data_IF_390396808674
#
_entry.id   IF_390396808674
#
_cell.length_a   1.000
_cell.length_b   1.000
_cell.length_c   1.000
_cell.angle_alpha   90.00
_cell.angle_beta   90.00
_cell.angle_gamma   90.00
#
_symmetry.space_group_name_H-M   'P 1'
#
loop_
_entity.id
_entity.type
_entity.pdbx_description
1 polymer ?
#
# COMPACT_ATOMS: atom_id res chain seq x y z
N UNK A 1 -7.17 -4.82 -17.59
CA UNK A 1 -6.91 -5.13 -16.29
C UNK A 1 -5.40 -5.31 -15.70
N UNK A 2 -4.84 -4.62 -14.62
CA UNK A 2 -3.58 -4.15 -14.46
C UNK A 2 -3.37 -6.07 -13.39
N UNK A 3 -2.69 -6.64 -14.04
CA UNK A 3 -2.65 -7.89 -13.30
C UNK A 3 -1.75 -7.59 -12.28
N UNK A 4 -1.72 -8.06 -11.28
CA UNK A 4 -1.03 -7.13 -9.53
C UNK A 4 -0.26 -8.54 -8.96
N UNK A 5 -0.90 -9.46 -9.27
CA UNK A 5 -0.15 -10.76 -8.66
C UNK A 5 1.26 -10.81 -8.35
N UNK A 6 2.03 -10.79 -9.42
CA UNK A 6 3.62 -10.09 -8.89
C UNK A 6 3.80 -9.20 -7.60
N UNK A 7 3.26 -8.25 -8.12
CA UNK A 7 3.06 -7.43 -6.89
C UNK A 7 2.81 -7.87 -5.12
N UNK A 8 1.43 -8.61 -5.30
CA UNK A 8 1.09 -9.24 -4.34
C UNK A 8 2.09 -9.99 -3.83
N UNK A 9 2.85 -10.81 -4.85
CA UNK A 9 4.43 -12.01 -4.51
C UNK A 9 5.29 -11.22 -4.01
N UNK A 10 5.59 -10.12 -4.32
CA UNK A 10 6.44 -9.37 -3.79
C UNK A 10 6.10 -9.18 -2.34
N UNK A 11 5.33 -8.47 -2.00
CA UNK A 11 4.70 -8.26 -0.15
C UNK A 11 4.85 -9.58 -0.08
N UNK A 12 4.38 -10.78 -0.04
CA UNK A 12 4.44 -11.97 0.39
C UNK A 12 6.11 -12.27 0.87
N UNK A 13 6.52 -12.28 -0.17
CA UNK A 13 8.12 -12.46 -0.17
C UNK A 13 8.81 -11.44 1.00
N UNK A 14 8.83 -10.05 1.03
CA UNK A 14 8.80 -9.29 1.78
C UNK A 14 8.54 -9.79 3.55
N UNK A 15 7.09 -10.32 3.82
CA UNK A 15 6.58 -10.56 4.74
C UNK A 15 7.26 -11.49 5.34
N UNK A 16 7.37 -12.64 4.68
CA UNK A 16 8.42 -13.83 4.50
C UNK A 16 10.01 -13.93 5.28
N UNK A 17 10.51 -12.71 4.46
CA UNK A 17 11.91 -12.30 4.86
C UNK A 17 12.00 -11.63 6.29
N UNK A 18 10.78 -10.49 6.95
CA UNK A 18 10.84 -9.78 7.75
C UNK A 18 9.86 -10.59 9.09
N UNK A 19 10.05 -11.61 8.71
CA UNK A 19 9.12 -12.22 9.70
C UNK A 19 7.67 -11.54 10.47
N UNK A 20 7.04 -11.21 9.42
CA UNK A 20 6.03 -10.57 9.59
C UNK A 20 4.60 -11.68 9.71
N UNK A 21 3.85 -11.75 10.65
CA UNK A 21 2.70 -12.34 10.28
C UNK A 21 2.07 -12.82 8.96
N UNK A 22 1.82 -13.68 8.14
CA UNK A 22 1.06 -13.82 7.28
C UNK A 22 0.43 -15.33 7.46
N UNK A 23 -1.20 -15.64 6.79
CA UNK A 23 -2.15 -16.60 7.01
C UNK A 23 -2.43 -16.61 5.68
N UNK A 24 -3.09 -18.28 5.42
CA UNK A 24 -3.69 -18.56 3.99
C UNK A 24 -5.19 -18.05 4.57
N UNK A 25 -5.61 -18.49 6.02
CA UNK A 25 -7.04 -18.41 5.81
C UNK A 25 -7.85 -17.02 6.96
N UNK A 26 -8.50 -16.62 6.57
CA UNK A 26 -8.71 -15.42 6.51
C UNK A 26 -8.79 -14.89 8.79
N UNK A 27 -8.64 -14.11 8.88
CA UNK A 27 -8.31 -13.82 10.62
C UNK A 27 -8.49 -12.43 10.45
N UNK A 28 -8.81 -11.78 11.97
CA UNK A 28 -8.85 -10.24 12.09
C UNK A 28 -7.54 -10.07 12.38
N UNK A 29 -6.91 -11.13 13.03
CA UNK A 29 -5.56 -10.71 13.80
C UNK A 29 -5.65 -9.90 15.23
N UNK A 30 -4.41 -9.89 15.20
CA UNK A 30 -4.11 -8.96 16.34
C UNK A 30 -3.63 -7.18 17.06
N UNK A 31 -4.90 -6.89 17.68
CA UNK A 31 -5.10 -6.01 18.27
C UNK A 31 -3.55 -4.62 17.10
N UNK A 32 -2.38 -5.01 18.00
CA UNK A 32 -1.07 -4.52 18.10
C UNK A 32 -0.57 -4.03 16.64
N UNK A 33 -0.77 -5.53 15.85
CA UNK A 33 -0.39 -5.53 14.27
C UNK A 33 -1.80 -4.61 13.71
N UNK A 34 -3.09 -4.74 13.73
CA UNK A 34 -3.68 -3.94 12.97
C UNK A 34 -3.98 -2.25 13.70
N UNK A 35 -2.99 -1.81 14.47
CA UNK A 35 -2.65 -1.19 14.85
C UNK A 35 -1.57 -0.04 14.32
N UNK A 36 -0.31 -0.77 13.83
CA UNK A 36 0.57 -0.73 13.16
C UNK A 36 0.71 -0.51 11.59
N UNK A 37 -0.37 -1.48 11.17
CA UNK A 37 -0.59 -1.38 9.29
C UNK A 37 -1.47 -0.01 9.12
N UNK A 38 -2.36 0.43 9.96
CA UNK A 38 -3.21 1.55 9.90
C UNK A 38 -2.49 2.73 10.10
N UNK A 39 -1.25 2.76 11.12
CA UNK A 39 -0.37 4.11 11.32
C UNK A 39 0.30 4.29 10.27
N UNK A 40 0.81 2.96 9.34
CA UNK A 40 2.14 2.76 8.61
C UNK A 40 1.15 3.54 6.86
N UNK A 41 -0.40 3.43 6.83
CA UNK A 41 -1.02 3.53 6.16
C UNK A 41 -1.63 5.19 5.99
N UNK A 42 -1.63 5.24 7.21
CA UNK A 42 -2.25 7.01 7.19
C UNK A 42 -0.86 7.79 7.07
N UNK A 43 0.46 7.00 7.38
CA UNK A 43 1.88 7.72 7.41
C UNK A 43 1.56 7.95 5.79
N UNK A 44 1.99 6.93 4.76
CA UNK A 44 1.54 7.34 3.22
C UNK A 44 0.53 8.33 2.59
N UNK A 45 -0.54 8.48 3.73
CA UNK A 45 -1.57 9.13 3.68
C UNK A 45 -1.18 10.52 3.54
N UNK A 46 -0.82 10.84 4.53
CA UNK A 46 0.07 12.25 4.64
C UNK A 46 0.92 12.42 3.86
N UNK A 47 2.07 11.78 3.70
CA UNK A 47 2.97 11.80 2.28
C UNK A 47 2.20 12.58 1.31
N UNK A 48 1.22 11.55 -0.09
CA UNK A 48 0.41 11.81 -0.52
C UNK A 48 -0.13 12.81 -0.71
N UNK A 49 -0.89 13.59 0.82
CA UNK A 49 -1.37 14.49 0.74
C UNK A 49 -0.13 15.63 0.35
N UNK A 50 1.04 15.63 1.19
CA UNK A 50 2.25 16.83 1.26
C UNK A 50 2.77 16.69 -0.58
N UNK A 51 2.70 15.59 -0.93
CA UNK A 51 3.25 15.32 -2.44
C UNK A 51 2.93 16.46 -3.04
N UNK A 52 1.08 16.16 -3.37
CA UNK A 52 0.39 16.92 -4.35
C UNK A 52 0.08 18.14 -3.57
N UNK A 53 0.15 18.84 -2.16
CA UNK A 53 0.38 20.42 -2.14
C UNK A 53 1.76 20.67 -2.87
N UNK A 54 2.68 20.25 -2.38
CA UNK A 54 4.07 20.31 -3.03
C UNK A 54 4.20 20.08 -4.27
N UNK A 55 3.29 19.85 -5.12
CA UNK A 55 3.35 19.07 -6.32
C UNK A 55 4.94 18.66 -6.68
N UNK A 56 5.04 17.96 -5.99
CA UNK A 56 6.28 16.63 -5.82
C UNK A 56 5.91 15.18 -6.32
N UNK A 57 6.40 15.17 -7.79
CA UNK A 57 5.56 14.27 -8.66
C UNK A 57 6.22 12.94 -8.15
N UNK A 58 7.59 12.42 -7.42
CA UNK A 58 8.10 11.75 -6.87
C UNK A 58 7.71 11.25 -5.55
N UNK A 59 7.51 12.18 -4.69
CA UNK A 59 6.77 11.83 -2.99
C UNK A 59 5.63 11.45 -3.68
N UNK A 60 4.64 12.01 -4.44
CA UNK A 60 3.53 11.50 -5.42
C UNK A 60 3.01 9.81 -5.31
N UNK A 61 4.23 9.46 -6.27
CA UNK A 61 4.46 8.01 -6.38
C UNK A 61 4.48 7.52 -5.61
N UNK A 62 6.16 8.11 -4.49
CA UNK A 62 6.55 6.79 -3.66
C UNK A 62 5.21 6.75 -2.49
N UNK A 63 4.70 7.49 -2.15
CA UNK A 63 2.86 7.36 -1.02
C UNK A 63 2.64 6.51 -1.74
N UNK A 64 1.78 6.60 -3.37
CA UNK A 64 0.95 5.21 -3.89
C UNK A 64 1.49 4.29 -3.44
N UNK A 65 2.63 3.98 -4.37
CA UNK A 65 3.54 2.80 -4.43
C UNK A 65 3.57 2.27 -2.69
N UNK A 66 4.11 2.88 -1.79
CA UNK A 66 4.46 2.47 -0.59
C UNK A 66 2.76 2.12 0.38
N UNK A 67 1.59 3.36 -0.36
CA UNK A 67 0.47 2.84 0.20
C UNK A 67 -0.17 1.65 0.10
N UNK A 68 0.19 0.92 -1.40
CA UNK A 68 -0.48 -0.02 -1.67
C UNK A 68 0.33 -1.65 -1.60
N UNK A 69 1.58 -1.14 -1.13
CA UNK A 69 2.47 -2.02 -0.61
C UNK A 69 2.44 -2.76 0.74
N UNK A 70 1.58 -1.45 1.96
CA UNK A 70 1.00 -1.67 2.86
C UNK A 70 -0.21 -2.38 2.92
N UNK A 71 -1.53 -1.78 1.66
CA UNK A 71 -2.53 -2.41 1.73
C UNK A 71 -2.50 -4.07 1.24
N UNK A 72 -1.61 -4.45 0.65
CA UNK A 72 -1.51 -5.95 -0.19
C UNK A 72 -0.38 -6.51 0.98
N UNK A 73 0.58 -6.13 2.46
CA UNK A 73 0.47 -6.33 3.46
C UNK A 73 -0.19 -6.49 4.41
N UNK A 74 -1.64 -5.77 4.42
CA UNK A 74 -2.72 -6.38 5.20
C UNK A 74 -3.10 -7.42 4.51
N UNK A 75 -3.99 -7.65 3.13
CA UNK A 75 -4.06 -8.74 2.09
C UNK A 75 -3.60 -9.65 3.05
N UNK A 76 -2.94 -9.98 2.97
CA UNK A 76 -2.01 -11.26 3.07
C UNK A 76 -2.03 -11.91 4.71
N UNK A 77 -2.02 -10.82 5.77
CA UNK A 77 -2.15 -10.75 7.04
C UNK A 77 -2.67 -11.22 7.38
N UNK A 78 -4.31 -11.00 6.82
CA UNK A 78 -5.96 -11.33 7.01
C UNK A 78 -6.33 -12.30 6.53
N UNK A 79 -5.30 -12.95 5.68
CA UNK A 79 -5.83 -13.66 4.80
C UNK A 79 -7.07 -14.01 3.74
N UNK A 80 -6.95 -13.19 2.86
CA UNK A 80 -7.75 -13.07 2.04
C UNK A 80 -7.43 -12.66 0.68
N UNK A 81 -6.41 -13.04 0.43
CA UNK A 81 -5.75 -12.50 -0.80
C UNK A 81 -6.11 -13.69 -1.80
N UNK A 82 -6.85 -14.98 -1.92
CA UNK A 82 -7.31 -15.41 -2.63
C UNK A 82 -8.57 -14.67 -2.93
N UNK A 83 -9.19 -14.62 -2.32
CA UNK A 83 -10.54 -13.76 -2.97
C UNK A 83 -10.52 -12.22 -3.03
N UNK A 84 -9.54 -11.67 -2.73
CA UNK A 84 -9.32 -9.93 -2.67
C UNK A 84 -8.68 -10.07 -4.65
N UNK A 85 -7.98 -10.81 -4.86
CA UNK A 85 -7.60 -10.70 -5.86
C UNK A 85 -8.77 -10.84 -7.48
N UNK A 86 -10.06 -11.58 -6.45
CA UNK A 86 -10.64 -11.75 -7.97
C UNK A 86 -11.90 -10.44 -7.44
N UNK A 87 -11.87 -9.43 -6.58
CA UNK A 87 -12.91 -8.40 -6.20
C UNK A 87 -11.84 -7.48 -6.84
N UNK A 88 -10.56 -7.28 -6.91
CA UNK A 88 -9.74 -6.20 -7.18
C UNK A 88 -9.87 -6.18 -8.70
N UNK A 89 -10.81 -4.95 -9.94
CA UNK A 89 -10.99 -4.60 -10.29
C UNK A 89 -10.01 -3.41 -11.41
N UNK A 90 -9.49 -3.73 -12.02
CA UNK A 90 -8.51 -2.62 -12.39
C UNK A 90 -9.28 -1.62 -13.32
N UNK A 91 -10.30 -1.56 -13.42
CA UNK A 91 -11.22 -1.01 -14.80
C UNK A 91 -12.28 0.38 -14.07
N UNK A 92 -12.11 0.28 -12.61
CA UNK A 92 -12.77 1.34 -11.73
C UNK A 92 -11.72 2.98 -11.73
N UNK A 93 -11.59 2.96 -13.40
CA UNK A 93 -10.70 4.72 -13.57
C UNK A 93 -11.71 5.27 -13.96
N UNK A 94 -12.14 6.00 -12.42
CA UNK A 94 -12.62 7.27 -12.76
C UNK A 94 -11.54 8.29 -13.28
N UNK A 95 -11.44 8.72 -14.55
CA UNK A 95 -11.10 9.80 -15.62
C UNK A 95 -11.17 11.16 -14.61
N UNK A 96 -12.08 11.08 -14.40
CA UNK A 96 -12.67 12.60 -13.90
C UNK A 96 -12.39 13.17 -12.71
N UNK A 97 -11.78 12.62 -11.37
CA UNK A 97 -11.76 12.49 -10.39
C UNK A 97 -10.17 13.30 -10.05
N UNK A 98 -10.36 14.54 -9.89
CA UNK A 98 -9.15 15.56 -9.70
C UNK A 98 -8.03 14.41 -8.54
N UNK A 99 -6.60 14.51 -8.93
CA UNK A 99 -5.58 13.97 -8.22
C UNK A 99 -5.92 14.68 -6.65
N UNK A 100 -6.19 16.10 -6.55
CA UNK A 100 -6.17 16.82 -5.26
C UNK A 100 -7.44 15.79 -4.28
N UNK A 101 -8.44 15.32 -4.69
CA UNK A 101 -9.88 14.53 -4.37
C UNK A 101 -9.10 12.87 -3.70
N UNK A 102 -7.98 12.15 -4.13
CA UNK A 102 -7.76 10.74 -3.66
C UNK A 102 -7.18 10.64 -2.42
N UNK A 103 -6.91 11.99 -1.80
CA UNK A 103 -6.73 11.92 0.11
C UNK A 103 -7.85 12.16 0.73
N UNK A 104 -8.57 12.78 0.47
CA UNK A 104 -10.08 13.19 0.74
C UNK A 104 -11.04 11.08 0.46
N UNK A 105 -10.99 10.92 -0.74
CA UNK A 105 -11.53 9.99 -0.92
C UNK A 105 -10.93 8.61 -0.19
N UNK A 106 -9.67 8.83 -0.11
CA UNK A 106 -9.26 7.50 1.25
C UNK A 106 -9.46 7.32 1.97
N UNK A 107 -9.47 8.96 2.73
CA UNK A 107 -9.57 9.24 4.48
C UNK A 107 -11.84 8.72 4.57
N UNK A 108 -12.37 8.96 3.66
CA UNK A 108 -13.65 8.87 3.19
C UNK A 108 -13.56 7.08 3.59
N UNK A 109 -13.42 6.47 2.96
CA UNK A 109 -13.56 4.76 2.98
C UNK A 109 -13.15 4.50 4.24
N UNK A 110 -11.60 4.90 5.09
CA UNK A 110 -11.56 4.48 6.44
C UNK A 110 -12.93 5.32 7.62
N UNK A 111 -13.49 6.06 7.08
CA UNK A 111 -14.54 6.73 8.18
C UNK A 111 -16.00 6.23 7.95
N UNK A 112 -16.07 5.54 6.73
CA UNK A 112 -17.44 4.75 6.24
C UNK A 112 -17.91 3.79 7.45
N UNK A 113 -19.07 4.03 7.64
CA UNK A 113 -19.39 2.96 8.96
C UNK A 113 -18.76 2.67 9.91
N UNK A 114 -17.53 3.80 10.58
CA UNK A 114 -16.39 3.47 11.68
C UNK A 114 -15.85 2.42 11.45
N UNK A 115 -15.21 2.09 10.02
CA UNK A 115 -14.65 1.06 9.65
C UNK A 115 -13.34 1.11 10.56
N UNK A 116 -12.75 2.34 10.76
CA UNK A 116 -11.35 2.24 11.16
C UNK A 116 -11.17 1.96 12.71
N UNK A 117 -12.37 2.38 13.52
CA UNK A 117 -12.66 1.93 15.01
C UNK A 117 -12.77 0.57 14.82
N UNK A 118 -13.40 -0.15 14.12
CA UNK A 118 -14.14 -1.28 14.16
C UNK A 118 -12.72 -2.19 13.37
N UNK A 119 -11.74 -1.69 12.91
CA UNK A 119 -10.60 -2.28 12.91
C UNK A 119 -9.84 -2.47 13.59
N UNK A 120 -9.65 -1.17 14.72
CA UNK A 120 -8.55 -0.84 15.43
C UNK A 120 -9.23 -1.88 16.55
N UNK A 121 -10.33 -1.61 17.07
CA UNK A 121 -11.04 -2.58 18.32
C UNK A 121 -11.47 -4.00 18.15
N UNK A 122 -11.07 -4.66 16.75
CA UNK A 122 -11.38 -6.31 16.66
C UNK A 122 -12.83 -6.41 16.14
N UNK A 123 -13.61 -5.26 16.13
CA UNK A 123 -14.79 -5.39 15.58
C UNK A 123 -15.51 -5.87 14.51
N UNK A 124 -14.79 -5.20 13.23
CA UNK A 124 -15.06 -5.47 11.96
C UNK A 124 -14.58 -6.77 11.98
N UNK A 125 -15.55 -7.30 10.70
CA UNK A 125 -16.56 -8.25 9.92
C UNK A 125 -15.05 -8.86 8.83
N UNK A 126 -15.32 -10.30 8.44
CA UNK A 126 -14.41 -10.78 7.38
C UNK A 126 -14.83 -10.08 6.26
N UNK A 127 -15.93 -9.65 5.67
CA UNK A 127 -16.53 -9.00 4.73
C UNK A 127 -15.92 -7.76 4.88
N UNK A 128 -15.62 -6.87 6.06
CA UNK A 128 -15.85 -5.26 5.85
C UNK A 128 -13.95 -5.43 5.61
N UNK A 129 -13.27 -6.26 6.39
CA UNK A 129 -11.81 -6.50 6.28
C UNK A 129 -11.75 -6.39 4.93
N UNK A 130 -12.34 -7.09 4.37
CA UNK A 130 -12.29 -7.51 2.43
C UNK A 130 -12.64 -6.33 1.51
N UNK A 131 -13.77 -5.79 1.90
CA UNK A 131 -14.18 -4.81 1.19
C UNK A 131 -13.46 -3.75 1.29
N UNK A 132 -12.53 -3.11 2.55
CA UNK A 132 -11.75 -2.20 3.21
C UNK A 132 -10.40 -2.27 2.20
N UNK A 133 -10.18 -2.92 2.07
CA UNK A 133 -8.69 -3.80 1.69
C UNK A 133 -9.26 -3.51 -0.36
N UNK A 134 -10.00 -4.05 -0.56
CA UNK A 134 -10.47 -4.02 -2.16
C UNK A 134 -10.78 -2.30 -2.47
N UNK A 135 -11.58 -1.56 -1.99
CA UNK A 135 -11.54 -0.02 -2.02
C UNK A 135 -10.34 0.49 -1.92
N UNK A 136 -9.64 0.51 -0.40
CA UNK A 136 -8.39 1.04 -0.41
C UNK A 136 -7.05 0.96 -1.89
N UNK A 137 -7.39 -0.19 -2.18
CA UNK A 137 -6.20 -0.80 -3.09
C UNK A 137 -6.55 -0.33 -4.90
N UNK A 138 -7.93 -0.35 -4.56
CA UNK A 138 -9.05 0.25 -5.96
C UNK A 138 -8.38 1.67 -6.42
N UNK A 139 -8.68 2.85 -5.34
CA UNK A 139 -8.62 3.89 -5.17
C UNK A 139 -6.96 4.31 -5.33
N UNK A 140 -6.30 3.53 -4.72
CA UNK A 140 -4.92 4.08 -5.22
C UNK A 140 -4.04 3.50 -6.48
N UNK A 141 -4.64 2.30 -7.05
CA UNK A 141 -4.70 2.01 -8.90
C UNK A 141 -5.46 2.90 -9.11
N UNK A 142 -6.40 3.58 -9.24
CA UNK A 142 -6.80 4.28 -10.06
C UNK A 142 -6.48 5.77 -9.68
N UNK A 143 -5.74 6.28 -8.68
CA UNK A 143 -5.06 7.20 -8.55
C UNK A 143 -3.37 6.90 -9.74
N UNK A 144 -2.94 5.97 -9.56
CA UNK A 144 -1.41 5.63 -10.63
C UNK A 144 -1.95 5.82 -11.40
N UNK A 145 -3.20 5.28 -12.41
CA UNK A 145 -3.60 5.48 -13.08
C UNK A 145 -3.93 6.88 -13.99
N UNK A 146 -4.36 7.31 -12.91
CA UNK A 146 -4.46 8.72 -13.59
C UNK A 146 -3.40 9.50 -13.18
N UNK A 147 -2.14 9.35 -12.87
CA UNK A 147 -1.07 9.93 -12.56
C UNK A 147 -0.47 9.83 -14.14
N UNK A 148 -0.57 8.35 -14.56
CA UNK A 148 -0.17 8.16 -16.24
C UNK A 148 -0.89 8.85 -17.25
N UNK A 149 -1.97 8.79 -17.02
CA UNK A 149 -2.74 9.38 -17.98
C UNK A 149 -2.17 10.86 -18.03
N UNK A 150 -2.29 11.94 -17.10
CA UNK A 150 -1.63 13.68 -16.73
C UNK A 150 -0.32 13.47 -17.40
N UNK A 151 -0.06 12.53 -17.56
CA UNK A 151 1.68 12.21 -17.99
C UNK A 151 2.93 12.87 -16.78
N UNK A 152 2.54 12.79 -15.59
CA UNK A 152 3.05 12.77 -14.39
C UNK A 152 3.91 11.53 -14.29
N UNK A 153 3.63 10.41 -14.26
CA UNK A 153 3.90 9.17 -14.52
C UNK A 153 4.57 8.21 -15.53
N UNK A 154 5.39 7.95 -16.08
CA UNK A 154 5.78 7.07 -17.28
C UNK A 154 4.99 6.42 -17.85
N UNK A 155 4.01 6.30 -18.66
CA UNK A 155 3.28 5.08 -18.95
C UNK A 155 4.07 3.39 -18.71
N UNK A 156 3.66 2.65 -17.96
CA UNK A 156 3.80 1.13 -18.28
C UNK A 156 4.52 1.33 -17.17
N UNK A 157 4.91 2.19 -16.12
CA UNK A 157 6.26 2.57 -15.37
C UNK A 157 5.59 1.57 -14.46
N UNK A 158 4.37 1.05 -14.11
CA UNK A 158 3.90 0.62 -12.54
C UNK A 158 4.52 -0.67 -11.77
N UNK A 159 5.08 -1.69 -12.66
CA UNK A 159 5.35 -3.02 -12.10
C UNK A 159 7.01 -2.44 -11.84
N UNK A 160 8.07 -1.87 -12.58
CA UNK A 160 9.03 -1.35 -12.49
C UNK A 160 9.17 -0.32 -11.41
N UNK A 161 8.25 0.55 -10.81
CA UNK A 161 8.35 1.45 -9.83
C UNK A 161 8.08 0.49 -8.81
N UNK A 162 7.20 -0.66 -8.65
CA UNK A 162 6.92 -0.76 -7.15
C UNK A 162 7.87 -2.48 -7.23
N UNK A 163 8.67 -2.94 -8.27
CA UNK A 163 9.83 -3.22 -8.05
C UNK A 163 10.88 -2.53 -7.67
N UNK A 164 11.04 -1.13 -7.48
CA UNK A 164 12.18 -0.72 -7.22
C UNK A 164 11.77 -0.45 -5.63
N UNK A 165 10.70 0.18 -5.34
CA UNK A 165 10.09 -0.03 -3.67
C UNK A 165 10.28 -1.23 -3.23
N UNK A 166 9.98 -2.26 -3.68
CA UNK A 166 10.16 -3.41 -3.13
C UNK A 166 11.37 -3.89 -3.11
N UNK A 167 12.64 -3.50 -3.77
CA UNK A 167 14.20 -3.59 -3.57
C UNK A 167 14.44 -3.00 -2.74
N UNK A 168 13.94 -1.57 -2.38
CA UNK A 168 14.59 -0.75 -1.47
C UNK A 168 13.85 -1.50 -0.19
N UNK A 169 12.54 -1.79 0.13
CA UNK A 169 12.19 -2.24 0.97
C UNK A 169 12.80 -3.55 1.81
N UNK A 170 13.47 -4.66 1.12
CA UNK A 170 13.96 -5.93 1.00
C UNK A 170 15.66 -5.35 1.34
N UNK A 171 15.97 -3.50 1.33
CA UNK A 171 17.66 -3.41 1.16
C UNK A 171 17.43 -3.39 3.30
N UNK A 172 16.50 -3.25 3.48
CA UNK A 172 16.18 -3.28 5.42
C UNK A 172 16.98 -4.10 6.05
N UNK A 173 17.18 -5.05 5.50
CA UNK A 173 17.27 -6.78 5.88
C UNK A 173 18.85 -5.82 6.30
N UNK A 174 19.38 -6.36 7.44
CA UNK A 174 21.16 -6.22 7.76
C UNK A 174 22.03 -7.80 8.16
N UNK A 175 22.84 -8.33 7.31
CA UNK A 175 23.35 -9.55 7.47
C UNK A 175 22.00 -10.23 6.73
N UNK A 176 20.76 -10.32 6.24
CA UNK A 176 19.79 -11.25 5.99
C UNK A 176 18.59 -11.50 6.97
N UNK A 177 18.39 -10.64 8.12
CA UNK A 177 17.67 -10.58 9.12
C UNK A 177 17.23 -9.07 9.70
N UNK A 178 15.78 -9.10 9.83
CA UNK A 178 15.55 -7.53 10.30
C UNK A 178 15.10 -7.07 11.49
N UNK A 179 15.82 -5.89 11.42
CA UNK A 179 15.56 -5.05 12.71
C UNK A 179 14.34 -4.58 12.83
N UNK A 180 13.87 -4.53 14.17
CA UNK A 180 12.22 -3.72 14.41
C UNK A 180 12.31 -3.17 15.55
N UNK A 181 11.90 -2.06 15.34
CA UNK A 181 11.26 -1.54 17.09
C UNK A 181 10.74 -2.10 17.43
N UNK A 182 9.76 -1.53 18.95
CA UNK A 182 9.38 -2.22 19.80
C UNK A 182 7.97 -2.33 19.68
N UNK A 183 7.36 -1.60 18.36
CA UNK A 183 6.20 -1.20 17.59
C UNK A 183 5.94 -2.31 16.82
N UNK A 184 7.05 -2.56 16.14
CA UNK A 184 6.93 -3.76 14.83
C UNK A 184 7.60 -2.94 13.65
N UNK A 185 7.25 -1.89 14.01
CA UNK A 185 8.42 -0.83 12.27
C UNK A 185 9.57 -1.34 12.31
N UNK A 186 9.94 -1.78 11.08
CA UNK A 186 11.05 -2.28 10.19
C UNK A 186 12.04 -1.05 10.22
N UNK A 187 13.25 -1.42 10.42
CA UNK A 187 14.25 -0.05 11.02
C UNK A 187 14.94 -0.22 10.02
N UNK A 188 15.65 0.69 9.21
CA UNK A 188 16.23 0.90 7.81
C UNK A 188 18.27 -0.04 8.50
N UNK A 189 18.38 -0.88 7.98
CA UNK A 189 19.32 -1.13 8.10
C UNK A 189 20.91 -0.63 7.41
N UNK A 190 22.36 -1.06 7.81
CA UNK A 190 23.11 -0.35 6.72
C UNK A 190 23.36 -0.64 5.43
N UNK A 191 23.01 -1.71 4.76
CA UNK A 191 22.97 -1.83 3.74
C UNK A 191 21.51 -1.05 2.67
N UNK A 192 20.96 -0.31 3.74
CA UNK A 192 19.36 0.39 2.95
C UNK A 192 19.74 1.59 2.20
N UNK A 193 19.14 1.01 1.20
CA UNK A 193 18.89 2.71 -0.17
C UNK A 193 17.53 2.91 -0.19
N UNK A 194 17.84 4.09 -0.47
CA UNK A 194 16.05 4.63 -1.00
C UNK A 194 15.83 4.54 -2.80
N UNK A 195 14.48 4.51 -2.89
CA UNK A 195 14.25 3.89 -4.25
C UNK A 195 14.41 5.14 -5.20
N UNK A 196 15.30 4.42 -6.01
CA UNK A 196 15.23 5.69 -7.11
C UNK A 196 13.84 5.72 -8.30
N UNK A 197 12.75 7.04 -7.73
CA UNK A 197 11.94 6.61 -7.88
C UNK A 197 11.72 8.06 -9.32
N UNK A 198 12.87 8.99 -9.17
CA UNK A 198 12.96 10.26 -10.38
C UNK A 198 13.13 9.48 -11.58
N UNK A 199 13.76 8.02 -12.09
CA UNK A 199 13.18 7.69 -13.09
C UNK A 199 11.91 7.15 -13.84
N UNK A 200 10.83 7.03 -12.84
CA UNK A 200 9.58 6.93 -13.78
C UNK A 200 8.75 8.00 -13.36
N UNK A 201 8.98 9.45 -13.49
CA UNK A 201 8.38 10.40 -13.66
C UNK A 201 8.64 11.19 -14.29
N UNK A 202 8.24 12.33 -15.27
CA UNK A 202 8.60 13.57 -15.82
C UNK A 202 8.55 14.35 -15.78
N UNK A 203 9.70 14.97 -15.68
CA UNK A 203 10.37 15.96 -14.85
C UNK A 203 9.46 17.70 -15.65
#
# INVERSE_FOLDING_TARGET
>A
MRDITTQLNHVWNFQNAFNHPQVTEMVIGMQKSRELRLKLFKEELGELHQGIITNDKVEILDAVIDGLYIAFGSVHYHGVGSVFSSFIDGERYDTNTPISSYPVEIQTILNTGNIEKKYLYGSITFSEVLILHVELCSTLLSLYNKLELEGIVKPNSFASAFLEVHNSNMSKLENGKPKKRKDGKILKGKDYFKPNLSQFVNL
#
